data_IF_397089824724
#
_entry.id   IF_397089824724
#
_cell.length_a   1.000
_cell.length_b   1.000
_cell.length_c   1.000
_cell.angle_alpha   90.00
_cell.angle_beta   90.00
_cell.angle_gamma   90.00
#
_symmetry.space_group_name_H-M   'P 1'
#
loop_
_entity.id
_entity.type
_entity.pdbx_description
1 polymer ?
#
# COMPACT_ATOMS: atom_id res chain seq x y z
N UNK A 1 4.38 -78.55 -1.19
CA UNK A 1 2.95 -78.16 -1.37
C UNK A 1 2.60 -76.48 -0.45
N UNK A 2 3.31 -75.51 -1.04
CA UNK A 2 3.37 -74.56 -0.15
C UNK A 2 1.58 -73.12 -0.29
N UNK A 3 0.90 -73.53 1.06
CA UNK A 3 -0.27 -72.36 0.99
C UNK A 3 0.20 -71.10 1.05
N UNK A 4 0.47 -69.99 -0.11
CA UNK A 4 0.71 -68.60 0.00
C UNK A 4 -0.54 -68.01 1.04
N UNK A 5 -0.83 -67.35 2.12
CA UNK A 5 -1.39 -66.61 2.60
C UNK A 5 -1.54 -65.47 2.31
N UNK A 6 -2.34 -65.02 1.23
CA UNK A 6 -2.92 -63.18 1.02
C UNK A 6 -3.04 -62.39 2.08
N UNK A 7 -2.60 -61.50 2.76
CA UNK A 7 -3.21 -60.76 3.61
C UNK A 7 -3.47 -59.54 3.07
N UNK A 8 -5.29 -59.72 3.03
CA UNK A 8 -5.72 -57.96 2.26
C UNK A 8 -5.81 -57.01 3.32
N UNK A 9 -5.18 -56.08 3.38
CA UNK A 9 -5.69 -54.64 4.26
C UNK A 9 -6.52 -54.37 3.62
N UNK A 10 -7.84 -53.61 4.45
CA UNK A 10 -8.66 -53.26 4.09
C UNK A 10 -8.13 -51.79 4.12
N UNK A 11 -8.32 -51.02 2.77
CA UNK A 11 -7.78 -49.10 3.14
C UNK A 11 -9.00 -48.78 3.34
N UNK A 12 -9.36 -48.62 4.75
CA UNK A 12 -10.39 -47.53 5.24
C UNK A 12 -10.06 -46.12 5.04
N UNK A 13 -10.15 -45.83 3.25
CA UNK A 13 -9.88 -44.41 3.32
C UNK A 13 -11.51 -43.56 3.96
N UNK A 14 -11.21 -42.86 4.61
CA UNK A 14 -11.90 -41.78 5.32
C UNK A 14 -12.34 -40.86 4.09
N UNK A 15 -13.62 -40.35 4.05
CA UNK A 15 -13.24 -38.78 2.85
C UNK A 15 -12.98 -37.74 3.42
N UNK A 16 -11.89 -37.03 2.81
CA UNK A 16 -11.63 -35.69 3.13
C UNK A 16 -12.74 -35.20 3.17
N UNK A 17 -13.06 -34.67 4.14
CA UNK A 17 -14.01 -33.49 4.40
C UNK A 17 -13.50 -32.13 4.16
N UNK A 18 -14.07 -31.85 3.09
CA UNK A 18 -13.20 -30.51 2.36
C UNK A 18 -14.28 -29.04 2.76
N UNK A 19 -13.79 -29.28 4.32
CA UNK A 19 -14.09 -27.98 5.11
C UNK A 19 -12.69 -27.32 6.30
N UNK A 20 -11.97 -27.39 5.42
CA UNK A 20 -10.49 -26.19 6.00
C UNK A 20 -11.39 -24.93 5.71
N UNK A 21 -12.81 -24.77 6.32
CA UNK A 21 -12.71 -22.94 6.25
C UNK A 21 -11.26 -22.17 7.28
N UNK A 22 -10.65 -22.09 5.82
CA UNK A 22 -9.14 -21.13 5.96
C UNK A 22 -9.73 -20.13 6.51
N UNK A 23 -9.91 -19.86 8.14
CA UNK A 23 -11.05 -18.31 8.59
C UNK A 23 -10.04 -16.74 7.87
N UNK A 24 -10.66 -16.43 7.08
CA UNK A 24 -10.20 -15.16 6.62
C UNK A 24 -9.25 -14.13 7.47
N UNK A 25 -8.17 -14.33 8.09
CA UNK A 25 -7.34 -13.72 8.79
C UNK A 25 -7.40 -12.84 8.20
N UNK A 26 -8.42 -11.72 9.32
CA UNK A 26 -8.09 -9.98 8.83
C UNK A 26 -7.12 -9.31 8.46
N UNK A 27 -6.39 -9.08 7.53
CA UNK A 27 -4.95 -8.70 7.68
C UNK A 27 -5.10 -6.92 7.52
N UNK A 28 -4.59 -5.91 7.95
CA UNK A 28 -4.52 -4.61 8.08
C UNK A 28 -2.90 -4.55 8.30
N UNK A 29 -2.84 -3.84 6.78
CA UNK A 29 -1.10 -3.34 6.41
C UNK A 29 -1.03 -1.73 6.81
N UNK A 30 -0.33 -1.62 6.74
CA UNK A 30 0.38 0.31 6.11
C UNK A 30 1.52 -0.09 5.50
N UNK A 31 1.60 0.66 4.35
CA UNK A 31 2.94 0.94 3.58
C UNK A 31 3.89 2.24 4.19
N UNK A 32 4.74 2.20 4.66
CA UNK A 32 5.60 2.82 4.94
C UNK A 32 6.58 3.65 4.10
N UNK A 33 6.97 4.68 3.94
CA UNK A 33 8.41 4.99 3.22
C UNK A 33 7.73 6.46 2.28
N UNK A 34 9.04 6.99 1.75
CA UNK A 34 9.02 8.49 1.01
C UNK A 34 8.20 8.23 -0.05
N UNK A 35 7.70 9.81 -0.81
CA UNK A 35 6.73 9.69 -1.79
C UNK A 35 7.67 9.04 -2.99
N UNK A 36 7.39 7.99 -3.54
CA UNK A 36 7.88 7.77 -4.81
C UNK A 36 8.61 6.24 -4.42
N UNK A 37 8.82 5.93 -3.27
CA UNK A 37 9.63 4.53 -2.68
C UNK A 37 8.88 3.21 -3.46
N UNK A 38 7.75 3.38 -3.85
CA UNK A 38 7.55 1.73 -4.80
C UNK A 38 5.97 1.39 -4.19
N UNK A 39 5.46 2.28 -3.09
CA UNK A 39 4.12 1.85 -1.74
C UNK A 39 3.10 1.48 -2.83
N UNK A 40 2.40 2.27 -3.74
CA UNK A 40 1.69 2.08 -4.97
C UNK A 40 1.64 0.83 -5.50
N UNK A 41 3.04 0.20 -6.31
CA UNK A 41 3.43 -0.45 -7.10
C UNK A 41 2.79 -1.64 -6.31
N UNK A 42 3.77 -1.58 -4.46
CA UNK A 42 3.76 -3.35 -3.74
C UNK A 42 1.91 -3.49 -3.42
N UNK A 43 1.51 -1.99 -3.27
CA UNK A 43 0.05 -2.55 -2.58
C UNK A 43 -0.91 -2.75 -3.85
N UNK A 44 -0.69 -2.88 -5.17
CA UNK A 44 -1.17 -3.61 -5.82
C UNK A 44 -1.06 -5.38 -5.99
N UNK A 45 0.16 -5.46 -5.66
CA UNK A 45 -0.04 -6.95 -5.80
C UNK A 45 0.25 -7.74 -4.35
N UNK A 46 0.15 -6.77 -3.19
CA UNK A 46 -0.61 -7.19 -1.51
C UNK A 46 -1.84 -7.33 -1.47
N UNK A 47 -2.48 -6.36 -2.00
CA UNK A 47 -4.37 -6.47 -2.38
C UNK A 47 -4.52 -7.49 -3.75
N UNK A 48 -3.99 -8.01 -3.92
CA UNK A 48 -4.26 -8.37 -5.37
C UNK A 48 -4.03 -10.56 -4.83
N UNK A 49 -3.30 -10.44 -3.56
CA UNK A 49 -2.86 -11.98 -3.01
C UNK A 49 -3.86 -12.21 -2.37
N UNK A 50 -3.88 -11.02 -1.35
CA UNK A 50 -4.61 -10.96 0.17
C UNK A 50 -6.08 -10.80 -0.05
N UNK A 51 -6.20 -10.46 -1.31
CA UNK A 51 -7.91 -10.01 -1.72
C UNK A 51 -8.61 -9.05 -0.53
N UNK A 52 -7.70 -7.88 -0.45
CA UNK A 52 -7.77 -7.00 0.50
C UNK A 52 -7.95 -5.37 -0.22
N UNK A 53 -8.63 -4.72 -0.14
CA UNK A 53 -9.12 -3.48 -0.61
C UNK A 53 -7.58 -2.65 -0.14
N UNK A 54 -7.13 -1.47 -1.31
CA UNK A 54 -6.09 -0.55 -0.78
C UNK A 54 -6.40 0.53 -0.75
N UNK A 55 -6.41 1.26 0.79
CA UNK A 55 -6.79 2.95 1.23
C UNK A 55 -5.78 3.46 0.96
N UNK A 56 -6.28 5.01 -0.21
CA UNK A 56 -4.72 5.46 -0.57
C UNK A 56 -5.70 7.07 -0.19
N UNK A 57 -4.73 7.78 0.59
CA UNK A 57 -5.73 8.94 1.09
C UNK A 57 -4.93 9.65 -0.32
N UNK A 58 -3.45 9.71 -0.80
CA UNK A 58 -3.59 10.43 -1.83
C UNK A 58 -4.59 10.22 -2.76
N UNK A 59 -5.01 9.03 -3.66
CA UNK A 59 -5.98 8.99 -4.11
C UNK A 59 -7.31 9.39 -4.42
N UNK A 60 -7.93 9.11 -2.79
CA UNK A 60 -8.81 10.07 -1.91
C UNK A 60 -9.22 11.81 -2.32
N UNK A 61 -7.93 12.11 -2.28
CA UNK A 61 -8.20 13.47 -1.71
C UNK A 61 -8.13 13.87 -3.69
N UNK A 62 -7.26 13.64 -4.55
CA UNK A 62 -7.40 13.35 -6.02
C UNK A 62 -8.78 13.02 -6.55
N UNK A 63 -9.50 12.11 -6.30
CA UNK A 63 -11.03 11.73 -6.49
C UNK A 63 -11.23 13.19 -5.90
N UNK A 64 -11.57 13.64 -4.82
CA UNK A 64 -12.43 14.61 -4.44
C UNK A 64 -11.79 16.15 -5.34
N UNK A 65 -10.57 16.25 -5.43
CA UNK A 65 -10.09 17.59 -6.62
C UNK A 65 -10.95 17.26 -8.32
N UNK A 66 -10.73 16.27 -8.93
CA UNK A 66 -11.24 15.62 -9.72
C UNK A 66 -12.90 16.23 -9.87
N UNK A 67 -13.91 15.69 -8.64
CA UNK A 67 -14.88 15.48 -8.82
C UNK A 67 -15.26 17.19 -8.48
N UNK A 68 -14.41 18.42 -7.91
CA UNK A 68 -14.49 19.46 -7.76
C UNK A 68 -15.15 20.01 -6.18
N UNK A 69 -15.12 19.01 -5.27
CA UNK A 69 -15.68 19.56 -3.87
C UNK A 69 -15.48 20.72 -3.43
N UNK A 70 -15.48 21.19 -2.12
CA UNK A 70 -15.00 21.62 -1.46
C UNK A 70 -13.61 21.53 -0.85
N UNK A 71 -13.54 20.58 -0.23
CA UNK A 71 -12.24 19.70 0.13
C UNK A 71 -11.74 19.42 -1.02
N UNK A 72 -12.28 19.19 -2.59
CA UNK A 72 -11.20 18.87 -3.36
C UNK A 72 -10.24 20.20 -3.34
N UNK A 73 -11.16 21.03 -3.56
CA UNK A 73 -10.23 22.56 -4.07
C UNK A 73 -9.25 23.17 -3.19
N UNK A 74 -9.61 22.86 -1.69
CA UNK A 74 -8.72 23.17 -0.68
C UNK A 74 -7.31 22.06 -0.68
N UNK A 75 -7.63 20.80 -0.76
CA UNK A 75 -6.82 19.92 -0.97
C UNK A 75 -5.76 19.90 -2.31
N UNK A 76 -6.09 20.28 -3.45
CA UNK A 76 -5.17 20.75 -4.22
C UNK A 76 -4.27 21.58 -4.31
N UNK A 77 -4.74 23.12 -3.19
CA UNK A 77 -3.63 23.95 -3.13
C UNK A 77 -2.62 23.67 -2.58
N UNK A 78 -3.13 22.85 -1.81
CA UNK A 78 -2.12 22.01 -0.03
C UNK A 78 -0.83 21.10 -1.18
N UNK A 79 -1.76 20.30 -1.79
CA UNK A 79 -0.90 19.38 -2.38
C UNK A 79 0.04 19.45 -3.79
N UNK A 80 -0.21 20.38 -4.42
CA UNK A 80 0.85 21.41 -5.16
C UNK A 80 1.15 21.78 -4.77
N UNK A 81 1.24 22.40 -3.37
CA UNK A 81 2.19 23.08 -2.53
C UNK A 81 3.60 22.21 -2.08
N UNK A 82 3.00 20.68 -2.06
CA UNK A 82 3.93 19.53 -1.58
C UNK A 82 3.66 19.31 0.01
N UNK A 83 2.50 19.87 0.53
CA UNK A 83 1.57 20.19 1.71
C UNK A 83 0.82 18.47 1.83
N UNK A 84 0.99 18.47 3.63
CA UNK A 84 -0.19 17.79 4.11
C UNK A 84 -1.48 18.41 4.42
N UNK A 85 -2.67 17.72 3.92
CA UNK A 85 -3.77 18.37 4.43
C UNK A 85 -4.19 17.67 6.01
N UNK A 86 -4.77 18.52 6.54
CA UNK A 86 -4.86 18.08 8.00
C UNK A 86 -5.27 17.27 8.58
N UNK A 87 -4.75 16.83 9.86
CA UNK A 87 -4.88 15.57 10.36
C UNK A 87 -6.82 15.06 10.64
N UNK A 88 -7.50 16.16 10.74
CA UNK A 88 -8.62 16.03 11.42
C UNK A 88 -9.24 15.52 10.50
N UNK A 89 -8.92 16.34 9.36
CA UNK A 89 -9.41 15.53 7.55
C UNK A 89 -9.62 14.62 7.13
N UNK A 90 -8.55 14.22 7.00
CA UNK A 90 -7.49 12.95 6.64
C UNK A 90 -8.37 11.74 7.59
N UNK A 91 -8.01 12.11 8.80
CA UNK A 91 -9.09 11.16 10.35
C UNK A 91 -10.17 11.05 9.63
N UNK A 92 -10.83 11.58 9.82
CA UNK A 92 -12.33 11.73 9.20
C UNK A 92 -12.62 10.87 7.56
N UNK A 93 -11.74 10.63 6.85
CA UNK A 93 -12.06 10.03 5.73
C UNK A 93 -11.64 8.69 6.12
N UNK A 94 -10.71 8.61 6.44
CA UNK A 94 -9.80 6.96 6.40
C UNK A 94 -11.32 6.48 7.85
N UNK A 95 -11.79 7.18 8.69
CA UNK A 95 -13.16 6.20 9.62
C UNK A 95 -13.95 6.07 8.67
N UNK A 96 -14.63 6.91 7.84
CA UNK A 96 -15.59 6.66 6.98
C UNK A 96 -15.04 5.46 5.96
N UNK A 97 -14.22 5.42 5.22
CA UNK A 97 -13.57 4.56 4.69
C UNK A 97 -13.44 2.97 5.09
N UNK A 98 -12.55 2.93 5.92
CA UNK A 98 -12.89 1.39 7.20
C UNK A 98 -13.63 1.11 7.50
N UNK A 99 -15.02 2.19 7.84
CA UNK A 99 -16.25 1.00 7.84
C UNK A 99 -17.14 0.50 6.64
N UNK A 100 -16.70 0.44 5.09
CA UNK A 100 -17.33 0.00 4.23
C UNK A 100 -17.12 -1.43 4.59
N UNK A 101 -17.72 -2.08 3.83
CA UNK A 101 -18.08 -3.61 3.63
C UNK A 101 -16.92 -4.41 3.82
N UNK A 102 -16.17 -3.87 2.14
CA UNK A 102 -14.99 -4.46 1.81
C UNK A 102 -13.82 -4.51 2.38
N UNK A 103 -14.22 -3.77 3.26
CA UNK A 103 -12.84 -3.90 4.44
C UNK A 103 -13.04 -4.70 5.60
N UNK A 104 -13.85 -5.15 5.94
CA UNK A 104 -14.01 -6.63 7.10
C UNK A 104 -13.11 -7.23 6.84
N UNK A 105 -12.71 -7.52 5.81
CA UNK A 105 -11.34 -9.03 6.10
C UNK A 105 -10.00 -8.12 6.35
N UNK A 106 -10.53 -6.79 6.40
CA UNK A 106 -8.99 -6.18 6.35
C UNK A 106 -8.40 -5.26 5.06
N UNK A 107 -7.58 -4.44 4.95
CA UNK A 107 -7.11 -3.59 4.43
C UNK A 107 -5.31 -3.00 4.20
N UNK A 108 -5.41 -2.62 3.32
CA UNK A 108 -3.95 -1.46 3.48
C UNK A 108 -4.05 -0.52 2.95
N UNK A 109 -3.53 0.37 4.00
CA UNK A 109 -2.99 1.71 3.75
C UNK A 109 -2.04 2.18 3.40
N UNK A 110 -2.34 3.32 2.50
CA UNK A 110 -1.06 3.49 1.71
C UNK A 110 -1.29 5.41 1.50
N UNK A 111 0.42 5.58 2.33
CA UNK A 111 0.05 6.97 2.30
C UNK A 111 -0.67 7.78 3.55
N UNK A 112 -1.15 6.91 4.21
CA UNK A 112 -1.72 7.17 5.69
C UNK A 112 -1.37 5.79 6.68
N UNK A 113 -1.03 6.18 8.04
CA UNK A 113 -0.61 8.07 8.45
C UNK A 113 0.62 8.08 7.81
N UNK A 114 0.61 9.44 7.86
CA UNK A 114 1.75 10.57 7.55
C UNK A 114 2.20 11.43 9.03
N UNK A 115 1.55 11.33 10.54
CA UNK A 115 2.23 11.94 11.11
C UNK A 115 1.62 11.63 12.39
N UNK A 116 2.57 11.34 13.15
CA UNK A 116 2.48 10.77 14.75
C UNK A 116 0.89 10.97 15.49
N UNK A 117 0.47 12.05 14.78
CA UNK A 117 -0.99 12.14 15.22
C UNK A 117 -2.37 11.94 14.56
N UNK A 118 -1.87 10.84 13.21
CA UNK A 118 -2.75 10.66 12.25
C UNK A 118 -2.03 8.88 12.64
N UNK A 119 -1.52 8.38 12.92
CA UNK A 119 -0.98 7.44 13.75
C UNK A 119 -1.85 6.57 15.18
N UNK A 120 -1.84 7.95 15.92
CA UNK A 120 -2.62 7.68 17.49
C UNK A 120 -3.73 8.00 16.88
N UNK A 121 -4.25 8.29 16.25
CA UNK A 121 -6.02 8.88 16.11
C UNK A 121 -6.29 7.27 15.32
N UNK A 122 -5.37 6.62 14.29
CA UNK A 122 -5.85 5.18 13.82
C UNK A 122 -6.30 4.25 15.38
N UNK A 123 -5.36 4.52 16.31
CA UNK A 123 -5.18 3.34 17.53
C UNK A 123 -6.49 4.09 18.06
N UNK A 124 -6.69 5.28 18.50
CA UNK A 124 -7.86 5.87 18.69
C UNK A 124 -9.25 4.94 18.25
N UNK A 125 -9.38 4.67 17.31
CA UNK A 125 -10.35 4.28 16.61
C UNK A 125 -10.55 2.54 16.70
N UNK A 126 -10.16 2.13 17.78
CA UNK A 126 -9.67 0.96 17.94
C UNK A 126 -9.39 -0.28 16.71
N UNK A 127 -8.55 0.09 15.86
CA UNK A 127 -7.87 -0.38 14.88
C UNK A 127 -6.41 -0.81 15.20
N UNK A 128 -6.57 -2.45 15.33
CA UNK A 128 -5.38 -3.16 15.58
C UNK A 128 -4.74 -3.60 14.13
N UNK A 129 -3.14 -3.38 13.94
CA UNK A 129 -2.48 -3.53 12.92
C UNK A 129 -1.72 -4.74 13.01
N UNK A 130 -1.45 -5.87 11.71
CA UNK A 130 -1.05 -6.65 11.75
C UNK A 130 0.34 -6.70 11.13
N UNK A 131 0.50 -5.96 9.96
CA UNK A 131 1.97 -5.24 9.54
C UNK A 131 1.92 -3.96 9.69
N UNK A 132 3.08 -3.45 9.59
CA UNK A 132 3.66 -2.02 9.37
C UNK A 132 5.37 -2.42 8.57
N UNK A 133 5.26 -1.95 6.76
CA UNK A 133 6.02 -2.43 6.14
C UNK A 133 6.90 -1.06 5.14
N UNK A 134 7.81 -1.02 6.28
CA UNK A 134 8.79 0.43 5.34
C UNK A 134 9.15 0.02 3.93
N UNK A 135 9.42 0.88 3.20
CA UNK A 135 10.24 0.82 1.75
C UNK A 135 10.67 1.86 1.66
N UNK A 136 12.25 1.61 2.80
CA UNK A 136 13.15 2.84 2.95
C UNK A 136 14.18 2.84 1.30
N UNK A 137 13.85 3.83 0.49
CA UNK A 137 14.93 4.28 -0.75
C UNK A 137 15.32 6.15 -0.15
N UNK A 138 16.61 5.94 -0.95
CA UNK A 138 17.33 7.36 -0.71
C UNK A 138 16.72 8.72 -1.17
N UNK A 139 16.53 9.72 -0.80
CA UNK A 139 16.22 10.87 -1.58
C UNK A 139 16.61 11.09 -3.44
N UNK A 140 18.06 10.61 -3.65
CA UNK A 140 18.37 10.75 -4.88
C UNK A 140 17.52 10.23 -6.07
N UNK A 141 17.40 8.52 -5.42
CA UNK A 141 16.78 7.86 -5.89
C UNK A 141 15.51 7.94 -6.32
N UNK A 142 14.59 8.76 -5.24
CA UNK A 142 13.28 9.09 -5.26
C UNK A 142 13.28 10.15 -6.34
N UNK A 143 14.09 11.47 -6.32
CA UNK A 143 14.10 12.47 -7.31
C UNK A 143 14.15 11.91 -9.14
N UNK A 144 15.30 10.52 -9.12
CA UNK A 144 15.27 9.74 -10.07
C UNK A 144 14.07 9.64 -10.58
N UNK A 145 13.12 8.56 -10.00
CA UNK A 145 12.23 7.75 -9.93
C UNK A 145 11.01 8.63 -10.13
N UNK A 146 10.61 9.88 -9.39
CA UNK A 146 9.81 10.42 -9.72
C UNK A 146 9.40 11.70 -10.99
N UNK A 147 10.65 11.95 -11.52
CA UNK A 147 10.91 12.59 -12.77
C UNK A 147 10.18 11.39 -14.00
N UNK A 148 10.26 10.32 -13.87
CA UNK A 148 9.79 9.20 -14.86
C UNK A 148 8.50 8.89 -14.49
N UNK A 149 7.83 8.49 -13.47
CA UNK A 149 6.55 8.49 -12.80
C UNK A 149 5.67 8.71 -14.11
N UNK A 150 4.43 7.88 -14.48
CA UNK A 150 3.30 8.23 -14.69
C UNK A 150 2.32 7.36 -14.46
N UNK A 151 1.00 8.05 -14.62
CA UNK A 151 -0.02 7.28 -13.85
C UNK A 151 -1.22 7.69 -14.65
N UNK A 152 -2.05 6.46 -14.38
CA UNK A 152 -3.61 6.42 -14.94
C UNK A 152 -4.45 7.29 -14.28
N UNK A 153 -5.30 8.35 -14.92
CA UNK A 153 -5.68 8.96 -13.70
C UNK A 153 -7.31 8.41 -13.10
N UNK A 154 -7.76 7.63 -13.63
CA UNK A 154 -8.95 7.34 -13.26
C UNK A 154 -8.34 6.15 -12.25
N UNK A 155 -7.85 4.86 -12.57
CA UNK A 155 -7.41 3.95 -11.14
C UNK A 155 -6.38 3.93 -10.20
N UNK A 156 -5.27 5.17 -10.55
CA UNK A 156 -4.39 5.89 -10.21
C UNK A 156 -3.30 4.50 -10.10
N UNK A 157 -3.36 3.99 -11.18
CA UNK A 157 -2.83 2.58 -11.81
C UNK A 157 -0.78 3.53 -12.12
N UNK A 158 0.31 3.09 -11.29
CA UNK A 158 1.08 3.83 -11.39
C UNK A 158 2.09 2.75 -12.41
N UNK A 159 3.27 3.61 -13.28
CA UNK A 159 4.17 3.06 -14.24
C UNK A 159 5.36 3.88 -14.02
N UNK A 160 6.41 3.78 -14.89
CA UNK A 160 7.77 4.51 -14.80
C UNK A 160 8.50 4.11 -16.05
N UNK A 161 8.77 5.06 -16.75
CA UNK A 161 9.15 5.08 -18.06
C UNK A 161 10.48 4.18 -18.33
N UNK A 162 11.26 3.89 -16.91
CA UNK A 162 12.50 3.13 -17.00
C UNK A 162 12.40 1.25 -16.19
N UNK A 163 11.88 1.71 -15.20
CA UNK A 163 11.82 0.75 -13.93
C UNK A 163 10.39 0.03 -14.18
N UNK A 164 9.15 0.07 -14.71
CA UNK A 164 8.13 -0.26 -14.74
C UNK A 164 7.57 0.02 -16.41
N UNK A 165 7.89 0.03 -17.12
CA UNK A 165 6.97 0.92 -18.28
C UNK A 165 5.87 0.48 -18.93
N UNK A 166 4.98 1.13 -19.39
CA UNK A 166 3.72 0.56 -19.90
C UNK A 166 4.42 -0.25 -21.69
N UNK A 167 3.48 -1.48 -21.70
CA UNK A 167 3.50 -2.25 -22.83
C UNK A 167 3.54 -1.24 -24.18
N UNK A 168 2.81 0.02 -24.05
CA UNK A 168 2.84 0.88 -25.10
C UNK A 168 3.04 2.14 -24.85
N UNK A 169 4.13 2.99 -24.80
CA UNK A 169 4.42 4.06 -24.61
C UNK A 169 3.30 5.26 -24.23
N UNK A 170 3.10 5.67 -22.88
CA UNK A 170 2.24 6.65 -22.68
C UNK A 170 0.80 6.31 -22.17
N UNK A 171 0.51 4.66 -22.51
CA UNK A 171 -0.86 4.12 -22.36
C UNK A 171 -1.02 3.34 -21.41
N UNK A 172 -2.05 3.09 -20.47
CA UNK A 172 -2.49 2.37 -19.44
C UNK A 172 -2.47 0.61 -20.54
N UNK A 173 -2.09 -0.22 -19.27
CA UNK A 173 -2.04 -1.63 -20.03
C UNK A 173 -3.52 -2.07 -20.09
N UNK A 174 -4.45 -1.50 -19.23
CA UNK A 174 -5.55 -2.39 -18.83
C UNK A 174 -6.73 -1.44 -19.52
N UNK A 175 -6.77 0.09 -19.59
CA UNK A 175 -7.62 0.91 -20.66
C UNK A 175 -7.19 0.73 -21.49
N UNK A 176 -6.35 0.92 -22.08
CA UNK A 176 -6.00 1.34 -23.32
C UNK A 176 -6.02 3.28 -23.20
N UNK A 177 -5.83 3.86 -22.19
CA UNK A 177 -6.55 5.33 -21.91
C UNK A 177 -4.65 5.84 -21.62
N UNK A 178 -4.46 7.52 -21.80
CA UNK A 178 -3.43 7.90 -21.66
C UNK A 178 -2.91 8.10 -20.04
N UNK A 179 -1.53 7.96 -20.34
CA UNK A 179 -0.87 8.11 -18.84
C UNK A 179 -0.57 9.52 -18.74
N UNK A 180 -0.77 9.93 -17.14
CA UNK A 180 0.00 11.67 -17.45
C UNK A 180 1.25 11.14 -16.08
N UNK A 181 2.07 12.59 -15.83
CA UNK A 181 2.70 12.85 -15.30
C UNK A 181 2.19 13.65 -14.29
N UNK A 182 2.15 13.52 -12.94
CA UNK A 182 1.27 14.57 -11.83
C UNK A 182 1.44 15.57 -11.78
N UNK A 183 1.35 16.68 -11.77
CA UNK A 183 2.04 18.01 -11.42
C UNK A 183 3.00 18.29 -9.97
N UNK A 184 2.46 16.93 -9.30
CA UNK A 184 3.10 17.36 -7.87
C UNK A 184 4.52 16.30 -8.25
N UNK A 185 4.93 15.88 -9.49
CA UNK A 185 5.84 15.05 -9.82
C UNK A 185 7.19 16.13 -10.20
N UNK A 186 6.88 17.67 -10.17
CA UNK A 186 7.88 18.21 -10.49
C UNK A 186 9.35 18.03 -9.37
N UNK A 187 10.46 18.29 -9.39
CA UNK A 187 11.18 18.67 -9.10
C UNK A 187 11.43 19.28 -7.63
N UNK A 188 11.28 20.24 -7.98
CA UNK A 188 11.12 20.99 -6.48
C UNK A 188 9.90 20.92 -5.87
N UNK A 189 8.84 20.19 -5.87
CA UNK A 189 7.66 19.65 -5.40
C UNK A 189 8.21 18.51 -4.62
N UNK A 190 8.45 17.94 -5.25
CA UNK A 190 9.72 16.15 -4.78
C UNK A 190 10.44 16.84 -3.77
N UNK A 191 11.11 17.65 -4.14
CA UNK A 191 12.49 18.07 -2.85
C UNK A 191 11.23 18.55 -1.60
N UNK A 192 10.72 19.66 -1.32
CA UNK A 192 9.61 19.56 -0.72
C UNK A 192 8.64 18.26 0.23
N UNK A 193 8.23 17.85 -0.93
CA UNK A 193 7.46 16.48 -0.66
C UNK A 193 8.40 15.73 0.48
N UNK A 194 9.56 15.45 0.11
CA UNK A 194 10.98 15.12 1.03
C UNK A 194 11.27 15.69 2.42
N UNK A 195 11.03 16.74 2.45
CA UNK A 195 11.31 17.60 3.23
C UNK A 195 10.39 17.48 4.31
N UNK A 196 9.16 17.83 3.90
CA UNK A 196 7.88 17.13 4.90
C UNK A 196 7.95 15.90 5.08
N UNK A 197 7.92 14.88 4.18
CA UNK A 197 8.34 13.28 4.60
C UNK A 197 9.30 12.83 5.95
N UNK A 198 10.45 13.77 5.80
CA UNK A 198 11.57 13.41 6.78
C UNK A 198 11.40 14.39 8.03
N UNK A 199 10.49 15.48 8.03
CA UNK A 199 9.86 16.13 9.38
C UNK A 199 9.12 15.52 9.85
N UNK A 200 7.98 15.11 9.13
CA UNK A 200 6.48 14.69 9.68
C UNK A 200 6.22 13.10 9.71
N UNK A 201 6.58 12.54 8.78
CA UNK A 201 6.15 10.78 8.11
C UNK A 201 7.62 9.88 8.68
N UNK A 202 8.83 10.52 8.64
CA UNK A 202 9.66 9.49 9.14
C UNK A 202 9.48 9.44 10.58
N UNK A 203 9.41 10.02 11.46
CA UNK A 203 9.12 9.34 12.73
C UNK A 203 8.42 8.51 12.76
N UNK A 204 7.56 8.27 12.02
CA UNK A 204 6.84 7.00 12.59
C UNK A 204 7.17 5.64 12.24
N UNK A 205 8.32 5.55 11.49
CA UNK A 205 9.41 4.34 11.61
C UNK A 205 9.77 3.89 13.08
N UNK A 206 10.35 5.26 13.81
CA UNK A 206 10.17 4.53 15.33
C UNK A 206 9.17 4.38 16.14
N UNK A 207 8.27 5.13 15.80
CA UNK A 207 7.09 4.73 16.14
C UNK A 207 6.53 3.34 15.96
N UNK A 208 6.33 2.93 15.17
CA UNK A 208 6.12 1.94 14.88
C UNK A 208 6.70 0.42 14.98
N UNK A 209 8.60 0.72 14.80
CA UNK A 209 9.48 0.12 15.25
C UNK A 209 9.45 -0.29 16.95
N UNK A 210 8.56 0.81 17.83
CA UNK A 210 8.85 0.03 19.46
C UNK A 210 8.45 -0.70 19.95
N UNK A 211 9.02 -1.31 20.92
CA UNK A 211 9.34 -2.50 21.45
C UNK A 211 7.44 -2.63 22.25
N UNK A 212 6.40 -2.00 22.20
CA UNK A 212 5.72 -1.74 22.69
C UNK A 212 4.15 -1.48 21.59
N UNK A 213 4.35 -1.55 20.64
CA UNK A 213 3.80 -1.92 19.72
C UNK A 213 3.24 -3.34 18.95
N UNK A 214 2.04 -3.67 18.90
CA UNK A 214 1.69 -5.20 18.44
C UNK A 214 1.92 -5.36 17.15
N UNK A 215 2.09 -5.12 16.52
CA UNK A 215 2.24 -5.00 14.80
C UNK A 215 3.61 -5.46 14.38
N UNK A 216 3.84 -6.24 13.67
CA UNK A 216 5.11 -6.40 13.22
C UNK A 216 5.43 -5.36 12.47
N UNK A 217 6.69 -5.13 12.53
CA UNK A 217 7.37 -4.07 12.17
C UNK A 217 8.61 -4.52 11.19
N UNK A 218 8.50 -4.08 9.93
CA UNK A 218 10.07 -4.66 9.08
C UNK A 218 9.93 -3.46 7.91
N UNK A 219 11.67 -3.00 7.73
CA UNK A 219 12.33 -2.02 6.84
C UNK A 219 12.79 -2.47 5.86
N UNK A 220 12.45 -2.94 4.31
CA UNK A 220 12.96 -3.38 3.28
C UNK A 220 13.55 -2.34 2.69
N UNK A 221 14.43 -2.45 2.02
CA UNK A 221 15.35 -1.60 0.61
C UNK A 221 14.45 -2.08 -0.18
N UNK A 222 14.05 -0.44 -1.00
CA UNK A 222 13.21 -0.21 -2.14
C UNK A 222 13.89 -0.26 -3.00
N UNK A 223 15.35 -0.92 -3.41
CA UNK A 223 16.34 -0.75 -4.43
C UNK A 223 16.25 -2.48 -4.81
N UNK A 224 16.31 -1.88 -6.12
CA UNK A 224 16.41 -3.44 -7.33
C UNK A 224 15.08 -3.68 -8.20
N UNK A 225 14.92 -4.60 -8.60
CA UNK A 225 13.67 -5.26 -9.31
C UNK A 225 12.27 -4.75 -8.37
N UNK A 226 10.91 -4.02 -9.13
CA UNK A 226 9.78 -4.83 -8.81
C UNK A 226 9.47 -6.28 -8.23
N UNK A 227 10.10 -7.06 -8.92
CA UNK A 227 10.15 -8.73 -8.25
C UNK A 227 10.31 -8.55 -7.13
N UNK A 228 12.20 -8.94 -7.16
CA UNK A 228 12.95 -8.58 -5.74
C UNK A 228 12.37 -8.12 -5.14
N UNK A 229 11.87 -6.59 -4.76
CA UNK A 229 11.04 -5.84 -3.55
C UNK A 229 9.55 -6.52 -3.17
N UNK A 230 8.95 -7.25 -4.30
CA UNK A 230 8.04 -8.08 -3.77
C UNK A 230 7.65 -8.83 -3.09
N UNK A 231 8.81 -9.95 -3.51
CA UNK A 231 9.21 -11.24 -2.38
C UNK A 231 10.05 -10.92 -1.21
N UNK A 232 10.36 -10.01 -1.09
CA UNK A 232 11.00 -9.61 0.41
C UNK A 232 9.53 -8.96 0.85
N UNK A 233 8.48 -8.15 0.44
CA UNK A 233 7.63 -7.73 1.21
C UNK A 233 6.60 -9.16 1.64
N UNK A 234 6.37 -9.92 0.40
CA UNK A 234 5.48 -11.11 0.85
C UNK A 234 6.16 -12.32 2.10
N UNK A 235 7.71 -12.04 1.93
CA UNK A 235 8.57 -12.64 3.32
C UNK A 235 8.67 -12.22 4.31
N UNK A 236 7.50 -10.82 4.31
CA UNK A 236 7.04 -10.36 6.25
C UNK A 236 5.93 -10.46 5.89
N UNK A 237 5.07 -11.03 5.47
CA UNK A 237 3.63 -10.82 5.26
C UNK A 237 3.16 -12.19 5.74
N UNK A 238 4.13 -13.18 5.12
CA UNK A 238 3.39 -15.01 4.90
C UNK A 238 3.81 -15.39 6.53
#
# INVERSE_FOLDING_TARGET
MGKRFVVTIPLNLRPIQPHLRFGVIAMRIILLGSPGSGKGTQAQFITEKYAIPQISTGDMLRAAVRAGTPLGIEAKKIMDAGGLVSDDIILGLIKERIAEDDCKNGFLLDGFPRTIAQAEGLADMGVELDYVVEIAVDDEEIIKRMSGRRVHPASGRSYHVIFNPPKVEGIDDVTGEALIQRDDDQEETVRKRLSVYHEQTKPLVGFYSAADQKSTFASIAGVGSVQDITDKVFAVLN
#
